data_IF_592623800350
#
_entry.id   IF_592623800350
#
_cell.length_a   1.000
_cell.length_b   1.000
_cell.length_c   1.000
_cell.angle_alpha   90.00
_cell.angle_beta   90.00
_cell.angle_gamma   90.00
#
_symmetry.space_group_name_H-M   'P 1'
#
loop_
_entity.id
_entity.type
_entity.pdbx_description
1 polymer ?
#
# COMPACT_ATOMS: atom_id res chain seq x y z
N UNK A 1 -3.19 7.58 -20.15
CA UNK A 1 -1.82 6.63 -19.15
C UNK A 1 -1.93 5.53 -19.68
N UNK A 2 -0.19 5.34 -20.21
CA UNK A 2 0.02 4.27 -20.69
C UNK A 2 0.39 3.10 -19.77
N UNK A 3 -0.51 2.02 -19.86
CA UNK A 3 -0.42 0.79 -18.75
C UNK A 3 1.01 1.04 -17.63
N UNK A 4 2.37 1.04 -18.51
CA UNK A 4 3.47 1.15 -17.48
C UNK A 4 3.03 1.80 -16.54
N UNK A 5 2.95 3.33 -16.86
CA UNK A 5 2.36 4.66 -16.01
C UNK A 5 1.79 4.03 -14.57
N UNK A 6 0.76 3.31 -15.19
CA UNK A 6 -0.11 2.91 -14.49
C UNK A 6 0.54 1.75 -13.05
N UNK A 7 0.59 0.77 -13.88
CA UNK A 7 1.56 -0.32 -13.16
C UNK A 7 3.00 0.46 -12.35
N UNK A 8 3.51 1.14 -12.69
CA UNK A 8 4.81 2.03 -12.39
C UNK A 8 4.10 2.83 -10.83
N UNK A 9 3.09 3.58 -10.83
CA UNK A 9 2.07 3.94 -9.83
C UNK A 9 2.06 3.21 -8.71
N UNK A 10 1.43 2.44 -8.65
CA UNK A 10 0.81 0.73 -8.41
C UNK A 10 1.80 0.55 -6.92
N UNK A 11 3.23 0.73 -7.70
CA UNK A 11 3.94 -0.17 -7.02
C UNK A 11 5.17 0.88 -6.21
N UNK A 12 5.31 1.92 -6.93
CA UNK A 12 5.46 3.27 -5.81
C UNK A 12 4.59 3.36 -4.33
N UNK A 13 3.23 3.38 -4.85
CA UNK A 13 2.15 3.72 -3.53
C UNK A 13 2.50 2.17 -2.55
N UNK A 14 2.43 1.25 -3.47
CA UNK A 14 2.76 0.00 -2.44
C UNK A 14 3.99 0.11 -1.77
N UNK A 15 5.11 0.19 -1.92
CA UNK A 15 6.51 0.43 -1.55
C UNK A 15 6.02 1.55 -0.59
N UNK A 16 5.50 2.88 -0.74
CA UNK A 16 5.54 3.53 0.44
C UNK A 16 4.49 3.46 1.07
N UNK A 17 3.48 2.64 0.82
CA UNK A 17 2.63 2.32 2.26
C UNK A 17 3.27 1.28 2.91
N UNK A 18 4.05 0.19 2.37
CA UNK A 18 5.02 -0.91 3.00
C UNK A 18 5.63 0.13 4.05
N UNK A 19 6.31 1.02 3.50
CA UNK A 19 7.47 2.11 4.33
C UNK A 19 6.32 2.78 5.38
N UNK A 20 5.47 3.36 5.18
CA UNK A 20 4.51 4.28 5.78
C UNK A 20 4.26 2.95 7.08
N UNK A 21 3.90 1.85 6.59
CA UNK A 21 3.49 0.66 7.88
C UNK A 21 4.62 0.50 8.53
N UNK A 22 6.04 0.06 8.44
CA UNK A 22 7.06 -0.29 9.28
C UNK A 22 7.29 0.26 9.83
N UNK A 23 6.78 2.01 10.07
CA UNK A 23 6.67 3.04 11.39
C UNK A 23 5.54 2.64 12.68
N UNK A 24 5.02 1.53 12.16
CA UNK A 24 3.61 0.80 13.57
C UNK A 24 4.51 -0.22 13.66
N UNK A 25 4.31 -0.04 15.33
CA UNK A 25 5.04 -1.57 15.93
C UNK A 25 4.03 -2.75 16.10
N UNK A 26 3.59 -3.44 14.87
CA UNK A 26 2.95 -4.48 14.90
C UNK A 26 3.24 -5.83 16.44
N UNK A 27 4.26 -5.37 16.71
CA UNK A 27 4.63 -6.54 17.94
C UNK A 27 3.76 -6.28 18.82
N UNK A 28 3.41 -5.14 19.42
CA UNK A 28 2.85 -4.42 20.56
C UNK A 28 1.38 -5.47 20.14
N UNK A 29 0.54 -4.93 19.13
CA UNK A 29 -0.66 -5.98 18.10
C UNK A 29 -0.36 -7.56 17.91
N UNK A 30 0.36 -8.46 18.43
CA UNK A 30 0.58 -9.48 17.95
C UNK A 30 0.55 -10.00 18.97
N UNK A 31 -0.34 -11.24 18.92
CA UNK A 31 -0.14 -12.68 19.65
C UNK A 31 0.85 -13.56 19.52
N UNK A 32 1.04 -13.89 21.11
CA UNK A 32 2.41 -14.71 20.71
C UNK A 32 1.98 -15.86 19.66
N UNK A 33 2.98 -16.41 19.35
CA UNK A 33 2.81 -17.96 17.86
C UNK A 33 2.07 -17.13 16.56
N UNK A 34 2.15 -15.64 16.43
CA UNK A 34 0.89 -15.43 15.03
C UNK A 34 2.30 -14.58 14.06
N UNK A 35 3.61 -14.54 14.28
CA UNK A 35 3.84 -14.09 13.57
C UNK A 35 4.07 -14.04 12.25
N UNK A 36 3.99 -15.14 11.73
CA UNK A 36 3.41 -15.49 10.17
C UNK A 36 1.98 -14.68 10.04
N UNK A 37 1.15 -14.86 10.59
CA UNK A 37 -0.24 -14.20 10.67
C UNK A 37 0.21 -12.28 10.59
N UNK A 38 0.65 -12.15 11.33
CA UNK A 38 1.27 -10.48 11.46
C UNK A 38 1.66 -10.57 10.08
N UNK A 39 2.86 -11.01 9.54
CA UNK A 39 3.51 -10.30 8.57
C UNK A 39 2.76 -10.29 7.31
N UNK A 40 1.65 -11.40 7.22
CA UNK A 40 0.50 -11.93 5.77
C UNK A 40 -0.25 -10.07 6.21
N UNK A 41 -0.45 -10.28 7.31
CA UNK A 41 -1.15 -8.64 8.01
C UNK A 41 -0.64 -7.63 7.41
N UNK A 42 0.36 -7.29 7.15
CA UNK A 42 1.45 -6.09 7.30
C UNK A 42 1.16 -6.14 5.40
N UNK A 43 1.99 -7.56 5.14
CA UNK A 43 1.53 -7.37 3.77
C UNK A 43 0.10 -7.16 2.80
N UNK A 44 -0.90 -7.74 3.37
CA UNK A 44 -2.30 -7.16 2.90
C UNK A 44 -2.76 -5.72 3.51
N UNK A 45 -2.53 -5.45 3.67
CA UNK A 45 -2.28 -3.68 4.63
C UNK A 45 -1.62 -2.97 3.35
N UNK A 46 -0.13 -3.40 3.47
CA UNK A 46 0.78 -2.66 2.13
C UNK A 46 0.15 -2.63 0.90
N UNK A 47 -0.47 -3.76 0.46
CA UNK A 47 -1.16 -4.21 -1.22
C UNK A 47 -2.28 -3.08 -0.82
N UNK A 48 -3.47 -2.79 -0.13
CA UNK A 48 -4.68 -2.65 -0.07
C UNK A 48 -4.59 -0.89 0.36
N UNK A 49 -4.11 -0.36 1.26
CA UNK A 49 -3.21 1.17 1.61
C UNK A 49 -2.46 1.54 -0.05
N UNK A 50 -1.71 0.52 -0.41
CA UNK A 50 -0.93 1.16 -1.91
C UNK A 50 -1.99 1.42 -3.15
N UNK A 51 -2.74 -0.40 -3.61
CA UNK A 51 -4.12 0.30 -4.19
C UNK A 51 -5.14 1.77 -3.74
N UNK A 52 -5.57 1.82 -2.43
CA UNK A 52 -6.48 3.13 -2.43
C UNK A 52 -5.49 4.18 -2.74
N UNK A 53 -4.47 4.44 -2.55
CA UNK A 53 -3.68 5.56 -2.58
C UNK A 53 -3.29 5.72 -4.34
N UNK A 54 -2.93 4.78 -4.96
CA UNK A 54 -2.97 4.86 -6.25
C UNK A 54 -4.10 5.08 -6.75
N UNK A 55 -5.10 4.70 -6.72
CA UNK A 55 -6.49 4.99 -7.33
C UNK A 55 -7.39 6.54 -6.78
N UNK A 56 -6.32 7.15 -5.59
CA UNK A 56 -6.77 8.61 -5.18
C UNK A 56 -5.92 9.25 -6.14
N UNK A 57 -4.82 8.65 -6.51
CA UNK A 57 -3.37 9.82 -7.51
C UNK A 57 -3.83 9.55 -8.85
N UNK A 58 -4.90 8.57 -8.93
CA UNK A 58 -5.09 8.67 -10.86
C UNK A 58 -6.83 9.18 -10.92
N UNK A 59 -7.42 9.36 -9.80
CA UNK A 59 -8.44 9.75 -9.58
C UNK A 59 -8.30 11.71 -9.73
N UNK A 60 -7.17 11.92 -9.17
CA UNK A 60 -6.87 13.51 -9.23
C UNK A 60 -6.27 13.65 -10.57
N UNK A 61 -5.44 12.62 -11.36
CA UNK A 61 -4.70 13.04 -12.43
C UNK A 61 -5.65 12.90 -13.41
N UNK A 62 -6.54 11.82 -13.49
CA UNK A 62 -7.96 11.86 -14.55
C UNK A 62 -8.86 13.32 -14.58
N UNK A 63 -9.11 13.94 -12.96
CA UNK A 63 -9.87 15.22 -13.04
C UNK A 63 -9.21 16.53 -13.23
N UNK A 64 -7.58 16.59 -13.10
CA UNK A 64 -6.71 17.20 -13.81
C UNK A 64 -6.51 17.69 -15.04
N UNK A 65 -6.86 16.97 -15.87
CA UNK A 65 -6.76 16.35 -17.35
C UNK A 65 -8.14 17.07 -18.06
N UNK A 66 -9.05 17.29 -17.95
CA UNK A 66 -10.81 16.96 -18.65
C UNK A 66 -10.93 18.40 -18.08
#
# INVERSE_FOLDING_TARGET
MHDIQRIVLYFVCFLASAYALSGIDFHKVMRKGSETRIQLLYIFLSLGLGYVVAQFLMGLSFAYFM
#
